data_IF_883808388955
#
_entry.id   IF_883808388955
#
_cell.length_a   1.000
_cell.length_b   1.000
_cell.length_c   1.000
_cell.angle_alpha   90.00
_cell.angle_beta   90.00
_cell.angle_gamma   90.00
#
_symmetry.space_group_name_H-M   'P 1'
#
loop_
_entity.id
_entity.type
_entity.pdbx_description
1 polymer ?
#
# COMPACT_ATOMS: atom_id res chain seq x y z
N UNK A 1 6.68 -23.03 -62.18
CA UNK A 1 6.35 -23.65 -60.92
C UNK A 1 7.26 -22.67 -59.85
N UNK A 2 8.03 -21.71 -59.88
CA UNK A 2 8.39 -21.15 -59.35
C UNK A 2 7.85 -19.88 -58.37
N UNK A 3 6.75 -19.14 -58.68
CA UNK A 3 5.86 -17.87 -58.03
C UNK A 3 5.25 -18.01 -56.95
N UNK A 4 4.78 -19.80 -56.76
CA UNK A 4 3.98 -19.62 -55.61
C UNK A 4 4.32 -20.33 -54.32
N UNK A 5 6.09 -19.96 -54.11
CA UNK A 5 6.61 -20.77 -53.00
C UNK A 5 7.50 -19.04 -51.85
N UNK A 6 6.97 -18.12 -52.78
CA UNK A 6 7.24 -16.85 -52.54
C UNK A 6 5.91 -16.27 -51.43
N UNK A 7 4.80 -16.22 -51.54
CA UNK A 7 3.49 -16.17 -50.93
C UNK A 7 3.61 -16.96 -49.73
N UNK A 8 3.78 -18.13 -49.14
CA UNK A 8 4.26 -18.46 -48.02
C UNK A 8 4.51 -17.86 -46.69
N UNK A 9 5.67 -17.52 -47.21
CA UNK A 9 6.63 -16.92 -46.20
C UNK A 9 6.33 -15.18 -45.74
N UNK A 10 5.37 -14.64 -46.35
CA UNK A 10 4.65 -13.06 -46.05
C UNK A 10 3.35 -13.02 -44.75
N UNK A 11 2.61 -14.66 -44.85
CA UNK A 11 2.28 -15.00 -43.93
C UNK A 11 2.58 -15.48 -42.81
N UNK A 12 3.32 -15.68 -42.51
CA UNK A 12 4.22 -15.91 -41.03
C UNK A 12 4.31 -14.53 -40.36
N UNK A 13 4.64 -13.28 -40.83
CA UNK A 13 5.33 -12.12 -40.24
C UNK A 13 4.25 -11.03 -39.18
N UNK A 14 2.79 -11.81 -39.04
CA UNK A 14 2.29 -11.28 -38.29
C UNK A 14 1.52 -11.64 -37.22
N UNK A 15 2.64 -12.19 -36.28
CA UNK A 15 2.03 -12.66 -34.86
C UNK A 15 2.34 -11.59 -34.40
N UNK A 16 1.38 -10.79 -34.07
CA UNK A 16 1.36 -9.65 -33.26
C UNK A 16 1.50 -9.64 -32.00
N UNK A 17 2.60 -9.00 -31.42
CA UNK A 17 2.96 -9.25 -30.46
C UNK A 17 1.96 -8.55 -29.62
N UNK A 18 1.82 -9.15 -28.76
CA UNK A 18 0.62 -8.80 -27.46
C UNK A 18 1.61 -8.50 -26.52
N UNK A 19 2.02 -7.31 -26.86
CA UNK A 19 2.37 -6.47 -25.75
C UNK A 19 1.66 -6.85 -24.23
N UNK A 20 2.20 -7.66 -23.34
CA UNK A 20 2.14 -7.58 -22.54
C UNK A 20 1.49 -6.65 -21.32
N UNK A 21 0.51 -5.76 -21.51
CA UNK A 21 0.48 -4.99 -20.87
C UNK A 21 1.21 -5.28 -19.20
N UNK A 22 2.01 -4.58 -18.68
CA UNK A 22 2.15 -4.51 -17.39
C UNK A 22 1.29 -3.85 -16.55
N UNK A 23 0.35 -4.73 -15.79
CA UNK A 23 -0.42 -4.36 -14.78
C UNK A 23 -0.22 -2.31 -14.56
N UNK A 24 -0.41 -1.55 -14.85
CA UNK A 24 -0.34 -0.20 -14.94
C UNK A 24 -1.02 0.74 -13.74
N UNK A 25 -1.78 -0.38 -13.01
CA UNK A 25 -2.62 -0.01 -11.63
C UNK A 25 -1.62 0.91 -10.73
N UNK A 26 -2.35 1.79 -10.28
CA UNK A 26 -1.66 2.16 -8.90
C UNK A 26 -1.36 1.40 -7.77
N UNK A 27 0.32 0.86 -7.02
CA UNK A 27 0.04 -0.05 -5.80
C UNK A 27 0.92 0.56 -5.22
N UNK A 28 0.76 0.02 -3.57
CA UNK A 28 2.05 1.04 -2.55
C UNK A 28 3.16 -0.80 -2.79
N UNK A 29 4.32 0.73 -2.18
CA UNK A 29 5.50 -0.18 -1.43
C UNK A 29 5.21 0.45 -0.24
N UNK A 30 5.44 -0.36 0.90
CA UNK A 30 5.67 0.32 1.98
C UNK A 30 7.11 0.29 2.36
N UNK A 31 7.52 0.80 2.90
CA UNK A 31 8.84 0.47 4.02
C UNK A 31 8.77 -1.10 4.44
N UNK A 32 7.78 -0.31 6.16
CA UNK A 32 7.14 -1.89 6.49
C UNK A 32 5.56 -1.44 6.83
N UNK A 33 4.96 -2.78 6.67
CA UNK A 33 3.27 -3.18 6.85
C UNK A 33 3.05 -3.15 8.63
N UNK A 34 4.04 -3.13 9.28
CA UNK A 34 3.54 -3.55 10.63
C UNK A 34 4.52 -2.86 11.51
N UNK A 35 4.67 -2.22 12.27
CA UNK A 35 5.37 -1.36 13.63
C UNK A 35 5.10 -2.16 14.62
N UNK A 36 5.97 -2.67 15.27
CA UNK A 36 6.12 -3.30 16.99
C UNK A 36 6.20 -1.90 17.87
N UNK A 37 5.79 -1.40 19.12
CA UNK A 37 5.81 -0.40 19.86
C UNK A 37 6.96 -1.51 21.18
N UNK A 38 6.71 -2.51 21.39
CA UNK A 38 7.35 -3.34 22.34
C UNK A 38 6.21 -2.76 23.51
N UNK A 39 7.33 -2.77 24.38
CA UNK A 39 6.45 -2.13 25.94
C UNK A 39 6.35 -1.04 25.63
N UNK A 40 5.49 -0.23 25.88
CA UNK A 40 5.17 1.23 26.51
C UNK A 40 4.35 1.58 27.63
N UNK A 41 4.41 2.48 28.36
CA UNK A 41 3.72 3.52 29.57
C UNK A 41 2.09 3.74 29.07
N UNK A 42 1.45 3.14 30.12
CA UNK A 42 0.00 3.30 30.33
C UNK A 42 -0.08 5.01 30.17
N UNK A 43 -1.35 5.50 28.93
CA UNK A 43 -1.28 6.99 29.12
C UNK A 43 -0.65 7.78 28.65
N UNK A 44 0.24 7.11 27.83
CA UNK A 44 1.40 7.53 27.05
C UNK A 44 1.03 7.31 25.57
N UNK A 45 0.98 8.56 24.42
CA UNK A 45 0.16 8.11 23.60
C UNK A 45 1.85 7.84 22.89
N UNK A 46 1.95 6.93 21.58
CA UNK A 46 2.87 6.39 20.78
C UNK A 46 2.48 6.56 19.39
N UNK A 47 3.53 6.98 18.23
CA UNK A 47 3.23 7.19 16.87
C UNK A 47 4.20 6.92 16.09
N UNK A 48 3.55 6.04 14.67
CA UNK A 48 4.29 5.90 13.75
C UNK A 48 4.25 6.26 12.33
N UNK A 49 5.29 6.59 11.60
CA UNK A 49 4.94 7.00 10.48
C UNK A 49 5.24 6.05 9.59
N UNK A 50 3.85 5.09 8.97
CA UNK A 50 4.32 4.58 7.60
C UNK A 50 4.78 5.35 6.47
N UNK A 51 6.07 4.94 5.99
CA UNK A 51 5.88 5.18 4.89
C UNK A 51 6.10 4.66 3.36
N UNK A 52 5.48 4.82 2.19
CA UNK A 52 5.02 3.98 1.33
C UNK A 52 5.58 4.98 -0.28
N UNK A 53 5.96 4.30 -1.58
CA UNK A 53 6.11 4.45 -2.84
C UNK A 53 4.86 4.00 -3.45
N UNK A 54 3.94 4.75 -4.53
CA UNK A 54 3.95 4.64 -5.42
C UNK A 54 4.55 3.69 -7.03
N UNK A 55 4.24 2.46 -6.88
CA UNK A 55 5.02 1.57 -7.60
C UNK A 55 4.17 1.66 -9.54
N UNK A 56 2.99 1.95 -9.20
CA UNK A 56 2.34 2.11 -10.57
C UNK A 56 2.56 3.07 -11.45
N UNK A 57 1.63 3.05 -12.75
CA UNK A 57 2.04 3.91 -13.59
C UNK A 57 0.71 4.79 -13.52
N UNK A 58 0.08 5.10 -12.87
CA UNK A 58 -1.53 6.11 -12.11
C UNK A 58 -0.95 6.24 -11.33
N UNK A 59 -1.53 7.95 -11.05
CA UNK A 59 -0.90 8.29 -9.51
C UNK A 59 -2.25 7.35 -8.46
N UNK A 60 -1.57 7.62 -7.52
CA UNK A 60 -2.22 6.81 -6.24
C UNK A 60 -3.02 7.28 -5.46
N UNK A 61 -4.42 6.95 -5.16
CA UNK A 61 -5.20 7.96 -4.54
C UNK A 61 -5.84 7.26 -3.31
N UNK A 62 -5.42 7.86 -1.76
CA UNK A 62 -6.11 7.29 -1.02
C UNK A 62 -7.64 8.12 -0.19
N UNK A 63 -7.96 7.06 -0.80
CA UNK A 63 -9.88 7.31 -0.36
C UNK A 63 -10.24 7.95 1.10
N UNK A 64 -9.65 6.58 2.05
CA UNK A 64 -9.79 6.40 3.16
C UNK A 64 -8.73 5.78 4.09
N UNK A 65 -8.53 6.13 5.26
CA UNK A 65 -8.02 5.33 6.08
C UNK A 65 -8.30 5.60 7.65
N UNK A 66 -8.74 4.12 7.90
CA UNK A 66 -10.29 4.08 9.00
C UNK A 66 -9.10 2.86 10.13
N UNK A 67 -8.83 3.34 11.58
CA UNK A 67 -8.33 2.18 12.77
C UNK A 67 -9.41 1.54 13.42
N UNK A 68 -9.38 0.38 13.28
CA UNK A 68 -10.38 -0.66 13.63
C UNK A 68 -10.95 -0.08 15.04
N UNK A 69 -9.96 0.28 16.11
CA UNK A 69 -10.67 1.27 17.40
C UNK A 69 -10.36 2.55 17.03
N UNK A 70 -11.19 3.58 18.20
CA UNK A 70 -11.36 4.67 18.00
C UNK A 70 -10.15 5.41 19.33
N UNK A 71 -9.08 4.75 19.85
CA UNK A 71 -8.01 4.92 20.07
C UNK A 71 -6.96 6.13 18.69
N UNK A 72 -7.17 5.17 17.63
CA UNK A 72 -6.20 5.85 16.86
C UNK A 72 -6.44 6.82 15.83
N UNK A 73 -5.58 7.73 15.77
CA UNK A 73 -6.31 8.87 14.73
C UNK A 73 -4.64 8.72 13.65
N UNK A 74 -5.55 8.75 12.44
CA UNK A 74 -4.54 8.42 10.97
C UNK A 74 -4.71 10.10 10.38
N UNK A 75 -3.36 10.48 10.26
CA UNK A 75 -3.05 11.06 9.37
C UNK A 75 -2.80 10.95 8.08
N UNK A 76 -3.01 11.21 7.17
CA UNK A 76 -2.42 10.72 5.67
C UNK A 76 -2.15 11.69 4.56
N UNK A 77 -1.11 11.30 3.64
CA UNK A 77 -0.74 12.65 2.63
C UNK A 77 -2.37 11.84 1.26
N UNK A 78 -3.00 13.31 1.41
CA UNK A 78 -4.16 13.16 0.75
C UNK A 78 -4.12 13.24 -0.44
N UNK A 79 -3.10 14.08 -1.15
CA UNK A 79 -3.08 14.25 -2.49
C UNK A 79 -2.42 13.26 -3.52
N UNK A 80 -2.71 12.88 -4.80
CA UNK A 80 -2.63 12.18 -5.76
C UNK A 80 -1.28 12.09 -5.36
N UNK A 81 -0.86 10.56 -4.79
CA UNK A 81 0.92 10.00 -5.29
C UNK A 81 1.67 9.92 -6.99
N UNK A 82 2.24 10.37 -7.29
CA UNK A 82 2.63 10.23 -8.62
C UNK A 82 3.30 8.56 -8.63
N UNK A 83 3.13 8.34 -9.56
CA UNK A 83 4.89 7.50 -9.49
C UNK A 83 5.93 7.26 -9.17
N UNK A 84 6.58 6.96 -8.44
CA UNK A 84 7.92 6.50 -8.04
C UNK A 84 8.15 7.85 -6.21
N UNK A 85 7.08 8.61 -6.58
CA UNK A 85 6.58 9.77 -4.76
C UNK A 85 6.33 9.05 -4.22
N UNK A 86 6.83 9.10 -2.77
CA UNK A 86 6.29 8.82 -1.75
C UNK A 86 5.51 9.54 -0.68
N UNK A 87 4.75 8.94 0.19
CA UNK A 87 3.60 9.07 0.87
C UNK A 87 3.32 8.55 2.31
N UNK A 88 2.79 9.71 3.08
CA UNK A 88 3.10 8.79 4.80
C UNK A 88 1.63 8.93 4.66
N UNK A 89 1.62 7.55 5.78
CA UNK A 89 0.41 7.05 6.86
C UNK A 89 0.52 7.27 8.48
N UNK A 90 0.67 8.64 9.18
CA UNK A 90 1.17 8.77 10.76
C UNK A 90 -0.04 7.74 11.73
N UNK A 91 -0.23 7.01 12.34
CA UNK A 91 -0.52 6.25 13.29
C UNK A 91 -0.20 7.20 14.41
N UNK A 92 -0.99 7.39 15.87
CA UNK A 92 -0.87 7.56 17.11
C UNK A 92 -1.76 6.88 18.06
N UNK A 93 -1.09 5.74 18.90
CA UNK A 93 -1.73 4.99 19.74
C UNK A 93 -1.98 5.60 21.27
N UNK A 94 -2.97 5.43 21.77
CA UNK A 94 -3.33 6.64 23.11
C UNK A 94 -2.64 6.21 24.15
N UNK A 95 -2.95 4.57 24.24
CA UNK A 95 -2.33 3.77 25.02
C UNK A 95 -3.09 3.66 26.76
N UNK A 96 -4.36 3.52 26.04
CA UNK A 96 -5.10 4.18 27.65
C UNK A 96 -5.34 2.53 28.18
N UNK A 97 -5.47 1.49 27.46
CA UNK A 97 -5.74 0.09 28.71
C UNK A 97 -4.07 -0.92 28.71
N UNK A 98 -4.05 -1.32 29.59
CA UNK A 98 -2.94 -2.08 29.55
C UNK A 98 -3.06 -3.24 29.19
N UNK A 99 -2.06 -4.13 28.95
CA UNK A 99 -2.13 -5.40 27.82
C UNK A 99 -1.91 -5.05 26.72
N UNK A 100 -1.38 -6.17 26.11
CA UNK A 100 -1.47 -6.30 24.13
C UNK A 100 -2.48 -6.03 23.33
N UNK A 101 -1.40 -5.15 22.62
CA UNK A 101 -2.74 -4.89 21.62
C UNK A 101 -1.70 -5.22 20.16
N UNK A 102 -2.57 -5.71 19.26
CA UNK A 102 -2.71 -5.69 17.42
C UNK A 102 -3.50 -5.00 17.06
N UNK A 103 -3.40 -3.62 16.42
CA UNK A 103 -4.38 -3.35 15.37
C UNK A 103 -3.87 -3.01 14.11
N UNK A 104 -5.15 -3.03 13.49
CA UNK A 104 -5.18 -2.81 11.65
C UNK A 104 -5.52 -1.55 11.57
N UNK A 105 -4.86 -0.55 10.50
CA UNK A 105 -5.64 0.09 9.64
C UNK A 105 -6.02 0.12 8.08
N UNK A 106 -7.02 0.77 8.25
CA UNK A 106 -7.56 -0.29 6.75
C UNK A 106 -7.52 1.00 6.21
N UNK A 107 -7.03 1.20 5.19
CA UNK A 107 -6.40 1.66 3.81
C UNK A 107 -7.16 1.52 2.56
N UNK A 108 -8.29 2.63 1.83
CA UNK A 108 -9.11 2.25 0.56
C UNK A 108 -8.53 3.29 -0.22
N UNK A 109 -8.33 2.94 -1.06
CA UNK A 109 -7.44 3.48 -2.56
C UNK A 109 -7.72 2.84 -3.59
N UNK A 110 -7.78 3.98 -4.74
CA UNK A 110 -7.70 2.86 -6.21
C UNK A 110 -6.58 2.42 -6.56
N UNK A 111 -5.53 1.61 -5.59
CA UNK A 111 -4.27 0.84 -6.04
C UNK A 111 -5.30 -0.71 -6.03
N UNK A 112 -4.24 -1.31 -7.30
CA UNK A 112 -4.21 -2.48 -7.43
C UNK A 112 -5.26 -3.57 -6.42
N UNK A 113 -4.53 -3.32 -4.90
CA UNK A 113 -5.16 -3.71 -4.06
C UNK A 113 -6.11 -2.82 -3.51
N UNK A 114 -7.54 -2.37 -3.53
CA UNK A 114 -8.14 -1.31 -3.45
C UNK A 114 -8.41 -1.19 -1.86
N UNK A 115 -8.68 -2.30 -0.89
CA UNK A 115 -7.97 -2.31 0.55
C UNK A 115 -7.04 -2.95 1.01
N UNK A 116 -6.04 -2.16 1.45
CA UNK A 116 -5.01 -2.62 2.16
C UNK A 116 -4.71 -2.28 3.79
N UNK A 117 -4.34 -3.08 4.44
CA UNK A 117 -4.06 -3.45 6.16
C UNK A 117 -2.65 -3.41 6.41
N UNK A 118 -2.17 -2.30 7.27
CA UNK A 118 -1.05 -2.10 8.07
C UNK A 118 -1.37 -2.42 9.37
N UNK A 119 -0.67 -2.85 10.23
CA UNK A 119 -0.74 -3.39 11.46
C UNK A 119 0.37 -2.31 12.61
N UNK A 120 -0.11 -2.16 13.58
CA UNK A 120 0.74 -1.56 15.24
C UNK A 120 0.70 -2.74 15.77
N UNK A 121 1.47 -2.78 16.57
CA UNK A 121 1.43 -4.44 18.01
C UNK A 121 1.91 -3.47 19.27
N UNK A 122 2.22 -3.98 20.32
CA UNK A 122 3.20 -3.73 21.36
C UNK A 122 2.47 -4.09 22.80
N UNK A 123 2.77 -3.98 23.55
CA UNK A 123 2.19 -4.10 25.04
C UNK A 123 2.38 -2.62 26.03
N UNK A 124 0.97 -2.16 26.44
CA UNK A 124 1.09 -1.04 27.41
C UNK A 124 1.56 -2.02 29.29
N UNK A 125 2.38 -1.23 29.83
CA UNK A 125 2.51 -1.56 30.87
C UNK A 125 2.00 -0.62 31.66
N UNK A 126 1.63 -0.77 33.12
CA UNK A 126 1.27 0.29 34.24
C UNK A 126 2.79 0.37 35.87
N UNK A 127 3.94 0.25 34.83
CA UNK A 127 5.11 0.37 35.62
C UNK A 127 5.10 1.29 36.53
#
# INVERSE_FOLDING_TARGET
MKKLIAFCLILLGFITVSAMRADQQPDFKFEKETNDFGKIPQGKPVSYEFKFTNTGDQPLIISNVESTCGCTVPKYTSTPIKKGDTGIITVTYNAAAPGAFNKALTIKSNAKTPVKYIYIKGSVSTS
#
